data_IF_744964109097
#
_entry.id   IF_744964109097
#
_cell.length_a   1.000
_cell.length_b   1.000
_cell.length_c   1.000
_cell.angle_alpha   90.00
_cell.angle_beta   90.00
_cell.angle_gamma   90.00
#
_symmetry.space_group_name_H-M   'P 1'
#
loop_
_entity.id
_entity.type
_entity.pdbx_description
1 polymer ?
#
# COMPACT_ATOMS: atom_id res chain seq x y z
N UNK A 1 -18.50 -11.14 65.30
CA UNK A 1 -17.41 -11.88 65.98
C UNK A 1 -16.61 -12.76 64.69
N UNK A 2 -15.76 -12.78 64.41
CA UNK A 2 -14.75 -13.60 63.63
C UNK A 2 -14.68 -14.74 62.34
N UNK A 3 -13.52 -14.81 61.03
CA UNK A 3 -12.89 -14.49 61.00
C UNK A 3 -12.16 -14.43 59.93
N UNK A 4 -11.60 -13.57 59.61
CA UNK A 4 -10.43 -13.18 58.45
C UNK A 4 -9.55 -14.62 58.28
N UNK A 5 -9.13 -15.58 57.77
CA UNK A 5 -7.98 -16.10 57.51
C UNK A 5 -7.71 -15.68 56.26
N UNK A 6 -6.47 -15.32 56.46
CA UNK A 6 -5.45 -14.78 54.73
C UNK A 6 -4.41 -16.10 55.14
N UNK A 7 -4.41 -16.39 53.82
CA UNK A 7 -3.13 -17.55 53.66
C UNK A 7 -1.94 -16.85 53.10
N UNK A 8 -1.51 -16.36 53.70
CA UNK A 8 0.31 -16.25 53.37
C UNK A 8 1.21 -17.27 53.02
N UNK A 9 1.59 -17.31 51.56
CA UNK A 9 2.93 -18.39 51.97
C UNK A 9 3.92 -18.34 50.74
N UNK A 10 4.87 -17.86 51.69
CA UNK A 10 6.27 -18.01 51.31
C UNK A 10 7.07 -17.88 50.21
N UNK A 11 7.86 -17.04 49.47
CA UNK A 11 8.88 -17.30 48.78
C UNK A 11 9.93 -17.95 49.20
N UNK A 12 10.64 -19.05 48.45
CA UNK A 12 11.58 -19.72 49.35
C UNK A 12 13.00 -19.32 47.71
N UNK A 13 14.01 -19.57 48.47
CA UNK A 13 15.17 -19.04 47.53
C UNK A 13 16.01 -20.05 47.25
N UNK A 14 17.12 -19.39 45.94
CA UNK A 14 18.47 -20.10 46.00
C UNK A 14 18.70 -21.24 45.21
N UNK A 15 19.42 -21.47 44.21
CA UNK A 15 20.92 -21.90 44.06
C UNK A 15 20.48 -23.60 43.05
N UNK A 16 21.08 -23.85 42.08
CA UNK A 16 22.23 -24.31 42.01
C UNK A 16 22.83 -24.17 40.75
N UNK A 17 24.14 -23.60 40.27
CA UNK A 17 25.46 -23.88 39.51
C UNK A 17 25.46 -25.08 39.04
N UNK A 18 25.60 -25.96 38.04
CA UNK A 18 26.21 -26.81 38.18
C UNK A 18 27.09 -26.82 36.29
N UNK A 19 28.44 -26.68 36.67
CA UNK A 19 29.20 -26.30 35.75
C UNK A 19 29.36 -28.15 35.36
N UNK A 20 29.45 -28.51 34.21
CA UNK A 20 30.02 -29.82 33.53
C UNK A 20 30.62 -29.17 32.10
N UNK A 21 32.27 -29.26 32.23
CA UNK A 21 32.82 -29.47 31.28
C UNK A 21 32.89 -30.48 30.84
N UNK A 22 33.22 -31.52 29.09
CA UNK A 22 33.68 -31.79 28.92
C UNK A 22 34.15 -31.58 26.86
N UNK A 23 34.67 -30.88 26.76
CA UNK A 23 35.49 -32.13 25.74
C UNK A 23 35.65 -32.35 24.13
N UNK A 24 36.06 -31.58 23.21
CA UNK A 24 36.59 -32.29 22.15
C UNK A 24 36.31 -32.67 21.25
N UNK A 25 35.66 -32.18 20.14
CA UNK A 25 36.06 -32.41 18.51
C UNK A 25 35.91 -31.04 17.61
N UNK A 26 37.25 -31.18 17.06
CA UNK A 26 37.47 -30.16 16.10
C UNK A 26 37.41 -31.17 14.43
N UNK A 27 36.56 -30.94 14.13
CA UNK A 27 36.88 -31.37 12.83
C UNK A 27 36.45 -30.45 11.85
N UNK A 28 37.45 -30.26 11.41
CA UNK A 28 38.11 -28.82 10.14
C UNK A 28 37.68 -29.50 8.78
N UNK A 29 36.42 -29.51 8.18
CA UNK A 29 36.17 -30.04 7.14
C UNK A 29 36.31 -29.12 6.39
N UNK A 30 37.26 -29.16 5.47
CA UNK A 30 37.66 -28.59 3.94
C UNK A 30 37.04 -28.14 3.23
N UNK A 31 35.78 -27.17 3.30
CA UNK A 31 35.03 -26.97 2.73
C UNK A 31 35.77 -26.28 0.79
N UNK A 32 36.37 -26.95 0.18
CA UNK A 32 36.72 -26.24 -1.05
C UNK A 32 35.70 -25.46 -1.76
N UNK A 33 35.64 -24.18 -1.59
CA UNK A 33 34.45 -23.37 -2.25
C UNK A 33 34.52 -23.16 -3.60
N UNK A 34 34.13 -24.39 -4.98
CA UNK A 34 34.52 -24.00 -6.25
C UNK A 34 33.69 -22.47 -6.50
N UNK A 35 34.66 -21.45 -6.94
CA UNK A 35 34.04 -19.75 -7.50
C UNK A 35 33.69 -20.11 -9.03
N UNK A 36 32.33 -20.66 -9.16
CA UNK A 36 31.94 -20.01 -10.86
C UNK A 36 31.73 -18.77 -10.69
N UNK A 37 32.22 -18.61 -12.42
CA UNK A 37 33.07 -17.07 -12.67
C UNK A 37 31.95 -16.24 -12.61
N UNK A 38 32.47 -14.95 -12.32
CA UNK A 38 31.77 -13.71 -11.68
C UNK A 38 32.12 -12.80 -12.82
N UNK A 39 31.53 -12.77 -14.19
CA UNK A 39 31.67 -11.57 -15.00
C UNK A 39 31.77 -10.27 -14.52
N UNK A 40 32.49 -9.75 -15.34
CA UNK A 40 32.67 -8.23 -14.71
C UNK A 40 31.19 -7.31 -14.51
N UNK A 41 31.67 -6.99 -13.03
CA UNK A 41 31.34 -5.53 -12.60
C UNK A 41 29.87 -5.00 -13.22
N UNK A 42 28.77 -5.78 -12.72
CA UNK A 42 27.55 -5.27 -12.72
C UNK A 42 27.57 -4.48 -11.27
N UNK A 43 27.22 -3.29 -10.86
CA UNK A 43 27.05 -2.59 -9.98
C UNK A 43 26.32 -2.64 -8.96
N UNK A 44 26.27 -3.10 -7.89
CA UNK A 44 25.28 -3.25 -6.84
C UNK A 44 23.93 -2.45 -7.40
N UNK A 45 22.57 -2.93 -7.43
CA UNK A 45 21.38 -2.04 -7.48
C UNK A 45 21.63 -1.06 -5.97
N UNK A 46 21.11 0.20 -6.24
CA UNK A 46 21.23 1.11 -5.39
C UNK A 46 20.41 0.34 -4.25
N UNK A 47 20.86 0.28 -3.17
CA UNK A 47 19.95 -0.37 -2.06
C UNK A 47 18.39 0.17 -1.88
N UNK A 48 17.59 -0.49 -2.36
CA UNK A 48 15.96 -0.33 -1.50
C UNK A 48 16.61 -0.03 0.04
N UNK A 49 15.33 0.62 0.79
CA UNK A 49 15.57 1.05 2.17
C UNK A 49 16.67 1.86 2.63
N UNK A 50 16.93 2.84 2.15
CA UNK A 50 17.13 4.38 3.09
C UNK A 50 15.85 4.69 3.69
N UNK A 51 15.65 4.66 5.14
CA UNK A 51 14.76 5.40 5.45
C UNK A 51 14.42 7.13 4.94
N UNK A 52 12.85 7.03 4.27
CA UNK A 52 12.76 7.90 3.91
C UNK A 52 12.71 9.07 4.76
N UNK A 53 13.77 10.16 4.08
CA UNK A 53 13.95 11.70 5.18
C UNK A 53 12.86 11.81 5.09
N UNK A 54 12.92 12.61 7.10
CA UNK A 54 11.40 13.18 7.65
C UNK A 54 11.27 14.00 6.97
N UNK A 55 9.68 14.57 6.60
CA UNK A 55 9.11 15.84 6.18
C UNK A 55 9.54 16.39 7.08
N UNK A 56 9.69 17.81 6.72
CA UNK A 56 9.84 19.36 7.17
C UNK A 56 8.70 20.04 7.41
N UNK A 57 8.15 20.54 8.56
CA UNK A 57 6.72 20.81 8.55
C UNK A 57 7.45 22.55 8.53
N UNK A 58 7.02 23.38 7.73
CA UNK A 58 6.95 24.95 7.71
C UNK A 58 6.04 25.43 7.27
N UNK A 59 6.02 26.68 8.02
CA UNK A 59 5.10 27.99 7.80
C UNK A 59 5.25 28.30 6.10
N UNK A 60 4.54 29.27 5.27
CA UNK A 60 4.72 29.55 4.07
C UNK A 60 5.71 30.70 4.27
N UNK A 61 5.09 31.54 5.73
CA UNK A 61 6.26 32.95 6.16
C UNK A 61 7.56 32.51 6.01
N UNK A 62 7.83 31.55 6.43
CA UNK A 62 9.20 30.83 7.16
C UNK A 62 10.06 29.99 5.77
N UNK A 63 9.49 29.84 4.72
CA UNK A 63 9.74 28.87 2.99
C UNK A 63 10.26 30.40 2.49
N UNK A 64 9.19 31.16 2.71
CA UNK A 64 9.13 33.07 1.84
C UNK A 64 10.46 33.74 1.95
N UNK A 65 10.78 33.74 3.42
CA UNK A 65 11.96 34.37 3.87
C UNK A 65 12.98 34.08 4.42
N UNK A 66 13.66 32.26 4.21
CA UNK A 66 14.60 31.71 4.41
C UNK A 66 14.36 30.72 3.41
N UNK A 67 14.14 30.96 1.89
CA UNK A 67 14.12 29.47 1.20
C UNK A 67 14.71 28.87 0.76
N UNK A 68 16.39 29.31 1.19
CA UNK A 68 17.66 28.33 0.95
C UNK A 68 17.77 27.09 2.21
N UNK A 69 17.44 27.92 3.42
CA UNK A 69 17.20 26.72 4.34
C UNK A 69 16.78 25.40 3.87
N UNK A 70 15.63 25.27 3.35
CA UNK A 70 14.32 24.43 2.61
C UNK A 70 14.52 23.93 1.25
N UNK A 71 15.48 24.71 0.47
CA UNK A 71 15.38 23.91 -1.05
C UNK A 71 16.26 22.63 -0.90
N UNK A 72 15.48 21.51 -1.76
CA UNK A 72 16.08 20.40 -1.97
C UNK A 72 15.21 19.64 -0.88
N UNK A 73 14.51 19.79 0.21
CA UNK A 73 13.81 19.13 1.32
C UNK A 73 12.35 18.61 0.69
N UNK A 74 12.00 17.68 1.01
CA UNK A 74 10.34 17.42 1.11
C UNK A 74 9.73 18.19 2.53
N UNK A 75 9.07 19.40 2.30
CA UNK A 75 8.02 19.87 3.13
C UNK A 75 7.15 19.92 3.30
N UNK A 76 6.09 19.94 4.39
CA UNK A 76 5.13 20.22 4.92
C UNK A 76 5.05 21.60 5.27
N UNK A 77 4.38 21.79 4.22
CA UNK A 77 4.20 23.36 4.28
C UNK A 77 2.60 24.05 4.50
N UNK A 78 2.41 24.93 5.37
CA UNK A 78 1.02 25.55 5.44
C UNK A 78 0.82 26.82 5.42
N UNK A 79 0.10 26.97 4.67
CA UNK A 79 -0.82 28.82 4.61
C UNK A 79 -1.74 28.94 4.03
N UNK A 80 -2.10 30.10 4.01
CA UNK A 80 -3.84 30.35 3.08
C UNK A 80 -3.31 30.56 1.13
N UNK A 81 -4.34 29.96 1.08
CA UNK A 81 -4.14 30.17 -0.93
C UNK A 81 -4.31 32.01 -1.27
N UNK A 82 -3.21 32.66 -1.49
CA UNK A 82 -3.78 34.13 -2.25
C UNK A 82 -4.49 34.07 -3.46
N UNK A 83 -3.72 32.67 -4.53
CA UNK A 83 -4.72 33.30 -5.99
C UNK A 83 -4.06 31.81 -6.77
N UNK A 84 -5.35 31.97 -7.09
CA UNK A 84 -5.22 30.59 -7.96
C UNK A 84 -4.77 31.02 -9.10
N UNK A 85 -3.00 30.32 -9.72
CA UNK A 85 -2.88 30.87 -11.15
C UNK A 85 -2.86 30.35 -12.59
N UNK A 86 -3.63 29.10 -12.39
CA UNK A 86 -3.54 28.24 -13.52
C UNK A 86 -4.47 26.87 -12.64
N UNK A 87 -4.96 25.93 -13.84
CA UNK A 87 -5.18 24.87 -13.47
C UNK A 87 -4.79 23.61 -12.70
N UNK A 88 -3.26 24.06 -12.49
CA UNK A 88 -2.43 23.31 -11.42
C UNK A 88 -1.22 23.77 -10.89
N UNK A 89 -1.78 25.52 -10.58
CA UNK A 89 -0.67 26.13 -10.29
C UNK A 89 -1.57 27.14 -9.33
N UNK A 90 -0.79 27.53 -8.04
CA UNK A 90 -1.51 28.14 -7.13
C UNK A 90 -0.54 29.33 -6.46
N UNK A 91 -0.57 30.00 -5.75
CA UNK A 91 -0.09 31.00 -4.53
C UNK A 91 -0.22 31.00 -3.17
N UNK A 92 0.39 30.84 -2.17
CA UNK A 92 0.43 30.37 -0.97
C UNK A 92 1.09 31.84 -0.01
N UNK A 93 0.31 32.48 0.59
CA UNK A 93 0.91 32.93 1.66
C UNK A 93 0.35 32.98 2.78
N UNK A 94 1.23 33.06 3.88
CA UNK A 94 1.21 33.12 5.37
C UNK A 94 -0.28 33.65 6.06
N UNK A 95 -1.02 35.09 5.53
CA UNK A 95 -1.96 35.35 5.97
C UNK A 95 -2.93 35.50 4.62
N UNK A 96 -4.64 35.31 5.42
CA UNK A 96 -5.65 35.06 4.72
C UNK A 96 -6.12 36.76 4.09
N UNK A 97 -6.02 37.53 5.13
CA UNK A 97 -6.64 38.73 4.86
C UNK A 97 -5.87 39.50 4.53
N UNK A 98 -4.65 39.39 3.80
CA UNK A 98 -3.51 40.66 2.94
C UNK A 98 -3.50 40.05 2.18
N UNK A 99 -2.14 40.16 1.10
CA UNK A 99 -1.14 40.04 0.55
C UNK A 99 0.03 40.41 1.42
N UNK A 100 0.75 39.64 1.50
CA UNK A 100 2.35 40.22 2.39
C UNK A 100 3.31 40.49 0.80
N UNK A 101 2.83 40.31 0.06
CA UNK A 101 3.80 40.00 -1.20
C UNK A 101 5.15 39.49 -0.99
N UNK A 102 5.09 38.41 -0.01
CA UNK A 102 5.74 36.69 -0.20
C UNK A 102 5.20 35.36 -0.53
N UNK A 103 4.55 36.00 -1.01
CA UNK A 103 3.64 34.16 -1.59
C UNK A 103 5.03 33.24 -2.37
N UNK A 104 4.61 32.15 -1.85
CA UNK A 104 5.13 30.78 -2.44
C UNK A 104 4.30 30.02 -3.25
N UNK A 105 4.74 30.15 -5.00
CA UNK A 105 4.39 29.11 -5.63
C UNK A 105 4.29 27.80 -5.10
N UNK A 106 3.23 27.20 -5.49
CA UNK A 106 2.74 24.97 -5.48
C UNK A 106 2.69 24.72 -7.39
N UNK A 107 2.55 24.15 -7.65
CA UNK A 107 2.76 23.43 -8.79
C UNK A 107 2.06 22.22 -8.43
N UNK A 108 1.40 21.45 -8.54
CA UNK A 108 0.75 20.27 -8.27
C UNK A 108 0.09 19.67 -9.39
N UNK A 109 0.59 19.20 -10.25
CA UNK A 109 0.67 18.24 -11.48
C UNK A 109 -0.72 17.50 -11.48
N UNK A 110 -1.32 17.36 -10.38
CA UNK A 110 -2.09 16.17 -9.99
C UNK A 110 -3.44 16.89 -9.39
N UNK A 111 -4.46 18.05 -9.51
CA UNK A 111 -4.90 19.12 -8.64
C UNK A 111 -6.11 18.74 -9.98
N UNK A 112 -7.01 18.38 -8.83
CA UNK A 112 -8.20 17.93 -9.41
C UNK A 112 -9.07 19.15 -9.17
N UNK A 113 -9.41 20.04 -8.56
CA UNK A 113 -10.01 21.31 -8.18
C UNK A 113 -9.12 22.21 -7.61
N UNK A 114 -9.57 23.72 -8.09
CA UNK A 114 -9.05 24.59 -7.29
C UNK A 114 -9.42 25.03 -5.93
N UNK A 115 -7.61 25.38 -5.74
CA UNK A 115 -7.63 25.36 -4.29
C UNK A 115 -8.56 26.53 -3.76
N UNK A 116 -9.35 26.55 -2.48
CA UNK A 116 -9.95 27.15 -1.97
C UNK A 116 -9.60 28.95 -1.90
N UNK A 117 -10.32 29.74 -2.42
CA UNK A 117 -9.80 30.91 -1.90
C UNK A 117 -9.30 32.00 -1.04
N UNK A 118 -8.35 32.55 -0.57
CA UNK A 118 -8.22 32.59 1.42
C UNK A 118 -8.17 31.22 2.45
N UNK A 119 -8.50 29.90 1.65
CA UNK A 119 -8.58 28.97 2.95
C UNK A 119 -6.98 28.27 2.53
N UNK A 120 -6.71 27.80 4.09
CA UNK A 120 -5.57 27.00 4.40
C UNK A 120 -5.62 26.03 3.55
N UNK A 121 -4.61 25.58 3.65
CA UNK A 121 -3.90 24.38 3.23
C UNK A 121 -2.70 23.62 3.60
N UNK A 122 -2.26 22.94 3.63
CA UNK A 122 -1.70 21.84 3.85
C UNK A 122 -0.87 21.07 2.60
N UNK A 123 0.48 21.73 2.17
CA UNK A 123 1.00 21.48 0.95
C UNK A 123 2.18 20.67 1.21
N UNK A 124 2.32 18.98 0.72
CA UNK A 124 3.56 18.34 0.83
C UNK A 124 4.02 18.29 -0.62
N UNK A 125 5.51 18.23 -0.57
CA UNK A 125 6.23 18.91 -1.79
C UNK A 125 7.84 18.40 -1.81
N UNK A 126 8.15 18.43 -2.65
CA UNK A 126 9.58 19.47 -3.05
C UNK A 126 9.69 20.65 -2.98
N UNK A 127 10.51 21.53 -2.31
CA UNK A 127 11.13 22.37 -2.53
C UNK A 127 12.04 22.86 -3.15
N UNK A 128 11.86 23.82 -4.08
CA UNK A 128 12.90 24.39 -5.02
C UNK A 128 13.05 25.54 -5.50
N UNK A 129 14.07 26.36 -5.93
CA UNK A 129 13.87 27.36 -6.66
C UNK A 129 13.02 27.29 -8.16
N UNK A 130 11.95 28.37 -8.62
CA UNK A 130 10.86 28.15 -9.38
C UNK A 130 12.51 28.19 -10.72
N UNK A 131 12.82 27.70 -11.28
CA UNK A 131 13.17 27.67 -12.62
C UNK A 131 12.17 26.64 -13.92
N UNK A 132 11.87 26.93 -15.06
CA UNK A 132 11.10 26.01 -15.51
C UNK A 132 11.42 24.65 -16.31
N UNK A 133 13.45 24.78 -16.39
CA UNK A 133 14.02 23.84 -17.01
C UNK A 133 14.37 22.65 -15.62
N UNK A 134 14.53 23.27 -14.44
CA UNK A 134 14.14 22.71 -13.61
C UNK A 134 13.22 21.71 -12.94
N UNK A 135 11.84 22.67 -13.19
CA UNK A 135 10.76 21.19 -12.97
C UNK A 135 10.52 20.85 -14.22
N UNK A 136 10.90 21.14 -15.02
CA UNK A 136 10.65 19.94 -16.13
C UNK A 136 11.52 18.65 -16.07
N UNK A 137 12.59 18.37 -15.71
CA UNK A 137 13.42 17.65 -14.76
C UNK A 137 12.98 16.86 -13.86
N UNK A 138 12.57 17.67 -12.77
CA UNK A 138 11.84 17.11 -12.10
C UNK A 138 10.70 16.58 -11.67
N UNK A 139 9.94 17.04 -12.77
CA UNK A 139 8.31 16.44 -12.93
C UNK A 139 8.42 16.16 -14.38
N UNK A 140 8.42 14.69 -14.71
CA UNK A 140 8.67 14.55 -16.09
C UNK A 140 7.08 14.41 -16.52
N UNK A 141 7.12 15.09 -18.00
CA UNK A 141 5.98 14.88 -18.31
C UNK A 141 4.81 15.94 -17.68
N UNK A 142 5.50 16.71 -17.03
CA UNK A 142 4.17 17.95 -16.53
C UNK A 142 4.76 18.99 -17.53
N UNK A 143 3.76 19.58 -18.12
CA UNK A 143 3.56 21.02 -18.70
C UNK A 143 3.80 22.34 -18.20
N UNK A 144 4.37 22.79 -17.61
CA UNK A 144 3.64 24.47 -16.68
C UNK A 144 2.88 25.21 -17.36
N UNK A 145 1.41 25.30 -16.80
CA UNK A 145 0.55 25.78 -17.12
C UNK A 145 0.36 27.13 -16.82
N UNK A 146 1.34 28.15 -16.60
CA UNK A 146 1.41 29.07 -15.70
C UNK A 146 1.55 30.54 -16.65
N UNK A 147 1.36 31.51 -16.79
CA UNK A 147 1.08 32.75 -17.56
C UNK A 147 2.80 33.28 -18.05
N UNK A 148 3.33 33.94 -18.77
CA UNK A 148 4.79 34.47 -19.24
C UNK A 148 4.87 35.55 -17.77
N UNK A 149 3.69 36.26 -17.38
CA UNK A 149 3.97 36.91 -16.25
C UNK A 149 4.29 36.73 -15.31
N UNK A 150 3.06 35.36 -15.00
CA UNK A 150 3.77 34.40 -13.52
C UNK A 150 4.87 34.34 -13.59
N UNK A 151 5.24 33.47 -14.73
CA UNK A 151 6.59 32.17 -14.68
C UNK A 151 7.95 33.37 -14.95
N UNK A 152 7.44 34.66 -14.79
CA UNK A 152 8.26 35.71 -14.75
C UNK A 152 8.47 36.46 -13.04
N UNK A 153 7.30 36.69 -12.82
CA UNK A 153 7.06 36.71 -10.72
C UNK A 153 7.57 35.84 -10.21
N UNK A 154 7.82 34.94 -10.52
CA UNK A 154 8.18 33.46 -9.63
C UNK A 154 9.82 33.14 -10.09
N UNK A 155 9.70 33.54 -11.07
CA UNK A 155 11.87 33.18 -11.06
C UNK A 155 12.49 33.09 -10.01
N UNK A 156 13.26 32.31 -9.93
CA UNK A 156 14.04 32.31 -8.61
C UNK A 156 14.01 32.41 -7.34
N UNK A 157 12.24 32.20 -7.01
CA UNK A 157 11.52 32.25 -6.13
C UNK A 157 11.12 31.02 -5.56
N UNK A 158 11.00 30.42 -4.57
CA UNK A 158 10.55 28.71 -3.71
C UNK A 158 9.24 28.82 -4.55
N UNK A 159 9.44 27.45 -4.63
CA UNK A 159 7.86 26.65 -4.98
C UNK A 159 8.53 25.35 -5.06
N UNK A 160 6.58 24.96 -4.55
CA UNK A 160 6.75 23.71 -3.53
C UNK A 160 6.18 22.92 -5.21
N UNK A 161 7.07 21.64 -5.06
CA UNK A 161 6.35 20.97 -6.55
C UNK A 161 5.42 19.51 -5.75
N UNK A 162 4.34 19.76 -5.55
CA UNK A 162 3.30 19.36 -4.95
C UNK A 162 2.92 17.80 -5.43
N UNK A 163 3.56 17.23 -4.19
CA UNK A 163 2.62 15.48 -4.38
C UNK A 163 1.28 15.47 -3.58
N UNK A 164 1.04 16.33 -2.57
CA UNK A 164 -0.59 15.96 -2.08
C UNK A 164 -0.46 17.94 -1.73
N UNK A 165 -1.75 18.08 -1.60
CA UNK A 165 -2.97 19.55 -1.39
C UNK A 165 -3.93 19.13 0.06
N UNK A 166 -3.67 19.27 0.90
CA UNK A 166 -4.48 19.06 2.08
C UNK A 166 -5.40 20.77 2.39
N UNK A 167 -6.90 20.08 1.75
CA UNK A 167 -7.53 21.49 2.30
C UNK A 167 -7.95 21.25 4.26
N UNK A 168 -9.11 22.46 4.70
CA UNK A 168 -9.50 22.31 5.70
C UNK A 168 -10.36 21.20 6.42
N UNK A 169 -10.80 20.75 5.23
CA UNK A 169 -11.55 19.74 5.24
C UNK A 169 -10.61 18.42 5.78
N UNK A 170 -9.36 18.17 5.30
CA UNK A 170 -8.58 17.19 5.68
C UNK A 170 -8.59 16.63 3.81
N UNK A 171 -9.30 16.72 2.80
CA UNK A 171 -9.43 16.50 1.77
C UNK A 171 -8.23 16.87 0.97
N UNK A 172 -7.07 15.71 0.71
CA UNK A 172 -6.47 16.01 -0.63
C UNK A 172 -6.82 16.12 -1.90
N UNK A 173 -7.04 17.60 -2.47
CA UNK A 173 -7.40 18.07 -3.27
C UNK A 173 -6.16 17.66 -4.25
N UNK A 174 -5.23 17.35 -4.46
CA UNK A 174 -4.26 16.90 -5.54
C UNK A 174 -4.32 15.69 -5.77
N UNK A 175 -4.77 14.68 -4.98
CA UNK A 175 -4.88 13.19 -5.04
C UNK A 175 -5.86 12.78 -6.40
N UNK A 176 -4.77 11.53 -6.61
CA UNK A 176 -5.20 11.17 -8.25
C UNK A 176 -6.83 10.39 -7.66
N UNK A 177 -7.73 10.96 -8.66
CA UNK A 177 -8.80 10.04 -8.77
C UNK A 177 -8.79 8.71 -8.95
N UNK A 178 -9.03 7.91 -8.53
CA UNK A 178 -8.67 6.29 -8.93
C UNK A 178 -10.03 6.31 -9.80
N UNK A 179 -9.51 5.21 -11.07
CA UNK A 179 -10.44 5.31 -12.56
C UNK A 179 -11.82 4.54 -12.17
N UNK A 180 -12.81 4.71 -12.54
CA UNK A 180 -14.05 3.75 -11.79
C UNK A 180 -13.37 2.58 -12.03
N UNK A 181 -14.28 1.84 -11.85
CA UNK A 181 -14.65 0.44 -11.41
C UNK A 181 -14.82 -0.35 -13.20
N UNK A 182 -14.28 -1.03 -14.07
CA UNK A 182 -14.28 -1.57 -15.39
C UNK A 182 -15.94 -2.42 -14.88
N UNK A 183 -16.28 -2.82 -15.84
CA UNK A 183 -17.63 -3.57 -16.00
C UNK A 183 -16.65 -5.13 -15.93
N UNK A 184 -15.32 -5.39 -16.31
CA UNK A 184 -14.55 -6.61 -15.54
C UNK A 184 -14.31 -6.08 -14.39
N UNK A 185 -13.76 -5.80 -13.77
CA UNK A 185 -13.57 -5.50 -12.34
C UNK A 185 -14.98 -5.90 -11.27
N UNK A 186 -16.47 -5.19 -11.71
CA UNK A 186 -17.62 -5.24 -11.56
C UNK A 186 -17.80 -6.89 -11.34
N UNK A 187 -17.66 -7.01 -13.04
CA UNK A 187 -18.33 -8.78 -13.37
C UNK A 187 -17.33 -9.74 -11.81
N UNK A 188 -16.14 -9.70 -12.17
CA UNK A 188 -15.28 -10.21 -11.38
C UNK A 188 -15.06 -10.33 -9.69
N UNK A 189 -15.34 -8.79 -9.35
CA UNK A 189 -15.79 -8.48 -7.79
C UNK A 189 -17.04 -9.20 -7.45
N UNK A 190 -17.83 -9.10 -7.87
CA UNK A 190 -19.35 -10.03 -7.62
C UNK A 190 -19.08 -11.58 -7.07
N UNK A 191 -18.00 -12.58 -7.49
CA UNK A 191 -17.74 -13.82 -7.34
C UNK A 191 -17.07 -13.49 -6.29
N UNK A 192 -15.75 -12.78 -6.30
CA UNK A 192 -14.88 -12.50 -5.52
C UNK A 192 -15.58 -11.96 -3.99
N UNK A 193 -16.04 -11.22 -3.80
CA UNK A 193 -17.03 -11.04 -2.03
C UNK A 193 -17.72 -12.36 -1.57
N UNK A 194 -17.92 -13.34 -2.48
CA UNK A 194 -18.19 -14.58 -1.69
C UNK A 194 -17.53 -15.37 -1.20
N UNK A 195 -15.97 -15.64 -2.20
CA UNK A 195 -15.30 -16.33 -1.52
C UNK A 195 -14.58 -16.28 0.00
N UNK A 196 -14.29 -14.66 0.35
CA UNK A 196 -13.78 -14.94 1.74
C UNK A 196 -14.60 -15.34 3.37
N UNK A 197 -16.30 -14.50 3.12
CA UNK A 197 -17.08 -15.61 4.00
C UNK A 197 -17.11 -16.93 4.36
N UNK A 198 -17.40 -17.74 2.57
CA UNK A 198 -17.53 -18.97 2.56
C UNK A 198 -16.74 -19.87 2.84
N UNK A 199 -14.90 -19.18 2.42
CA UNK A 199 -13.86 -19.66 2.82
C UNK A 199 -13.64 -19.79 4.46
N UNK A 200 -14.19 -18.76 5.45
CA UNK A 200 -14.13 -18.11 6.87
C UNK A 200 -15.28 -19.69 7.29
N UNK A 201 -16.37 -19.47 6.71
CA UNK A 201 -17.66 -20.39 7.40
C UNK A 201 -16.71 -22.01 7.20
N UNK A 202 -16.54 -22.33 6.10
CA UNK A 202 -15.89 -23.63 5.72
C UNK A 202 -15.07 -23.74 7.06
N UNK A 203 -13.92 -23.50 6.93
CA UNK A 203 -13.28 -23.77 7.93
C UNK A 203 -13.57 -24.09 9.09
N UNK A 204 -15.04 -22.97 10.07
CA UNK A 204 -15.25 -23.03 11.21
C UNK A 204 -15.60 -24.57 11.21
N UNK A 205 -16.78 -24.56 9.87
CA UNK A 205 -17.45 -26.23 9.31
C UNK A 205 -17.05 -27.26 9.49
N UNK A 206 -15.39 -27.38 9.05
CA UNK A 206 -14.71 -28.57 9.38
C UNK A 206 -14.30 -28.85 10.72
N UNK A 207 -13.86 -27.78 11.34
CA UNK A 207 -13.44 -28.22 12.66
C UNK A 207 -14.96 -29.09 13.64
N UNK A 208 -15.97 -28.02 13.81
CA UNK A 208 -17.18 -28.27 14.14
C UNK A 208 -17.21 -29.77 13.79
N UNK A 209 -16.85 -30.32 12.52
CA UNK A 209 -17.48 -31.42 11.91
C UNK A 209 -18.76 -31.85 11.11
N UNK A 210 -19.42 -30.60 10.84
CA UNK A 210 -20.58 -29.76 10.09
C UNK A 210 -20.84 -30.00 9.06
N UNK A 211 -21.75 -31.54 8.53
CA UNK A 211 -21.37 -31.89 7.57
C UNK A 211 -21.99 -31.00 6.25
N UNK A 212 -23.49 -30.68 7.04
CA UNK A 212 -24.76 -29.37 6.01
C UNK A 212 -23.72 -28.29 5.81
N UNK A 213 -23.24 -27.19 6.92
CA UNK A 213 -22.90 -26.20 6.95
C UNK A 213 -21.27 -26.71 5.66
N UNK A 214 -20.78 -27.41 5.78
CA UNK A 214 -19.63 -28.04 5.03
C UNK A 214 -19.89 -27.97 3.39
N UNK A 215 -21.15 -28.96 2.77
CA UNK A 215 -21.67 -28.97 1.88
C UNK A 215 -22.10 -27.52 1.25
N UNK A 216 -22.39 -26.55 2.29
CA UNK A 216 -23.32 -25.66 2.18
C UNK A 216 -22.08 -24.14 1.56
N UNK A 217 -21.18 -24.32 2.59
CA UNK A 217 -20.29 -23.35 1.92
C UNK A 217 -19.36 -23.82 0.87
N UNK A 218 -19.16 -25.13 0.23
CA UNK A 218 -18.02 -25.68 -0.18
C UNK A 218 -18.58 -25.36 -1.68
N UNK A 219 -20.12 -25.52 -1.53
CA UNK A 219 -20.73 -25.06 -2.83
C UNK A 219 -20.71 -24.07 -3.04
N UNK A 220 -21.28 -22.62 -2.32
CA UNK A 220 -21.15 -21.71 -2.42
C UNK A 220 -19.36 -21.45 -3.16
N UNK A 221 -18.36 -21.69 -2.63
CA UNK A 221 -17.03 -21.74 -3.31
C UNK A 221 -17.52 -22.26 -4.67
N UNK A 222 -17.33 -24.17 -4.58
CA UNK A 222 -17.29 -23.91 -5.70
C UNK A 222 -17.92 -23.73 -7.58
N UNK A 223 -18.78 -22.76 -6.96
CA UNK A 223 -19.57 -22.21 -7.73
C UNK A 223 -18.95 -20.78 -7.67
N UNK A 224 -18.65 -20.16 -7.33
CA UNK A 224 -17.83 -18.88 -7.31
C UNK A 224 -16.47 -19.28 -8.35
N UNK A 225 -15.61 -20.32 -8.21
CA UNK A 225 -14.98 -20.70 -8.77
C UNK A 225 -15.31 -20.94 -10.24
N UNK A 226 -16.44 -22.03 -10.53
CA UNK A 226 -16.90 -21.76 -11.86
C UNK A 226 -16.66 -20.43 -12.81
N UNK A 227 -17.49 -19.62 -11.89
CA UNK A 227 -17.91 -18.46 -12.58
C UNK A 227 -16.65 -17.70 -12.70
N UNK A 228 -15.57 -17.34 -11.44
CA UNK A 228 -14.11 -16.58 -12.57
C UNK A 228 -13.27 -17.74 -13.07
N UNK A 229 -13.56 -19.20 -13.36
CA UNK A 229 -12.83 -20.01 -14.41
C UNK A 229 -13.77 -19.13 -15.78
N UNK A 230 -15.00 -19.43 -16.26
CA UNK A 230 -15.90 -18.69 -16.83
C UNK A 230 -15.05 -17.48 -17.66
N UNK A 231 -15.20 -16.65 -16.66
CA UNK A 231 -14.46 -14.85 -16.89
C UNK A 231 -12.80 -14.92 -17.89
N UNK A 232 -12.60 -15.89 -16.58
CA UNK A 232 -10.83 -15.83 -17.15
C UNK A 232 -10.61 -16.42 -18.58
N UNK A 233 -11.36 -17.42 -18.71
CA UNK A 233 -11.30 -17.73 -20.19
C UNK A 233 -11.98 -17.05 -21.19
N UNK A 234 -13.15 -16.13 -21.00
CA UNK A 234 -13.46 -14.88 -21.84
C UNK A 234 -12.55 -14.12 -22.56
N UNK A 235 -11.45 -14.15 -21.30
CA UNK A 235 -10.39 -13.29 -21.40
C UNK A 235 -9.34 -13.95 -21.75
N UNK A 236 -9.00 -15.51 -22.46
CA UNK A 236 -7.72 -16.01 -23.05
C UNK A 236 -6.90 -15.84 -22.01
N UNK A 237 -6.80 -16.02 -20.68
CA UNK A 237 -5.81 -16.24 -19.66
C UNK A 237 -6.09 -17.46 -19.44
N UNK A 238 -5.08 -18.55 -19.76
CA UNK A 238 -4.71 -19.54 -19.76
C UNK A 238 -4.05 -19.59 -17.68
N UNK A 239 -3.65 -18.76 -17.67
CA UNK A 239 -2.90 -19.24 -16.49
C UNK A 239 -4.16 -18.82 -15.10
N UNK A 240 -4.88 -17.84 -15.11
CA UNK A 240 -5.93 -17.50 -14.00
C UNK A 240 -7.05 -18.54 -14.24
N UNK A 241 -7.43 -19.14 -15.09
CA UNK A 241 -8.14 -20.04 -15.49
C UNK A 241 -7.78 -21.48 -15.06
N UNK A 242 -6.51 -21.89 -15.18
CA UNK A 242 -6.07 -22.77 -14.37
C UNK A 242 -6.33 -22.40 -12.90
N UNK A 243 -5.99 -21.25 -12.29
CA UNK A 243 -6.33 -21.38 -10.71
C UNK A 243 -7.97 -21.43 -10.37
N UNK A 244 -7.96 -20.75 -11.08
CA UNK A 244 -9.98 -20.91 -10.88
C UNK A 244 -10.56 -22.24 -10.96
N UNK A 245 -9.49 -23.25 -12.02
CA UNK A 245 -9.96 -24.50 -12.16
C UNK A 245 -9.69 -25.42 -11.01
N UNK A 246 -8.33 -24.78 -10.53
CA UNK A 246 -7.62 -25.96 -9.59
C UNK A 246 -8.40 -25.46 -7.88
N UNK A 247 -9.12 -23.95 -7.71
CA UNK A 247 -9.88 -23.56 -6.83
C UNK A 247 -11.18 -24.27 -6.95
N UNK A 248 -11.87 -24.05 -7.77
CA UNK A 248 -13.06 -25.14 -7.68
C UNK A 248 -13.09 -26.96 -7.62
N UNK A 249 -11.84 -27.59 -7.98
CA UNK A 249 -11.77 -28.63 -7.82
C UNK A 249 -11.26 -29.09 -6.32
N UNK A 250 -10.32 -27.72 -5.71
CA UNK A 250 -10.27 -28.51 -4.12
C UNK A 250 -11.64 -28.00 -3.76
N UNK A 251 -12.50 -26.82 -3.78
CA UNK A 251 -13.86 -27.46 -3.27
C UNK A 251 -14.93 -28.62 -3.50
N UNK A 252 -14.45 -29.30 -4.61
CA UNK A 252 -15.12 -30.51 -5.05
C UNK A 252 -14.37 -31.49 -4.30
N UNK A 253 -13.33 -31.88 -3.53
CA UNK A 253 -12.69 -32.72 -3.02
C UNK A 253 -13.06 -32.41 -1.45
N UNK A 254 -13.38 -31.60 -1.34
CA UNK A 254 -14.28 -31.28 0.06
C UNK A 254 -15.37 -31.76 0.02
N UNK A 255 -16.32 -31.45 -1.21
CA UNK A 255 -17.52 -32.14 -1.13
C UNK A 255 -17.40 -33.61 -0.73
N UNK A 256 -16.31 -34.03 -1.52
CA UNK A 256 -16.34 -35.58 -1.88
C UNK A 256 -16.04 -36.35 -0.52
N UNK A 257 -15.03 -35.91 0.14
CA UNK A 257 -14.35 -36.01 1.25
C UNK A 257 -15.53 -36.03 2.63
N UNK A 258 -16.23 -34.79 2.70
CA UNK A 258 -17.62 -35.11 3.42
C UNK A 258 -18.88 -36.13 3.18
N UNK A 259 -18.53 -36.05 1.57
CA UNK A 259 -19.92 -37.38 1.89
C UNK A 259 -19.20 -38.91 1.89
N UNK A 260 -17.94 -38.62 2.18
CA UNK A 260 -17.60 -40.13 2.96
C UNK A 260 -16.93 -39.65 4.74
N UNK A 261 -17.89 -38.97 4.84
CA UNK A 261 -17.17 -38.97 6.34
C UNK A 261 -15.83 -38.40 6.81
N UNK A 262 -15.25 -38.72 5.96
CA UNK A 262 -13.81 -37.99 6.14
C UNK A 262 -12.64 -36.88 6.32
N UNK A 263 -13.24 -36.28 7.13
CA UNK A 263 -13.22 -34.94 8.00
C UNK A 263 -11.64 -34.13 7.98
N UNK A 264 -10.75 -35.77 8.30
CA UNK A 264 -9.17 -35.01 8.10
C UNK A 264 -9.13 -34.94 6.89
N UNK A 265 -9.12 -35.54 5.64
CA UNK A 265 -9.02 -35.39 4.17
C UNK A 265 -9.70 -34.11 3.91
N UNK A 266 -11.06 -33.96 4.46
CA UNK A 266 -11.58 -32.29 3.78
C UNK A 266 -10.63 -31.18 4.30
N UNK A 267 -10.24 -31.32 5.58
CA UNK A 267 -9.24 -30.17 6.49
C UNK A 267 -7.94 -30.26 5.84
N UNK A 268 -7.14 -31.39 4.76
CA UNK A 268 -6.19 -31.24 4.50
C UNK A 268 -6.54 -30.29 2.83
N UNK A 269 -7.63 -30.67 2.37
CA UNK A 269 -7.96 -29.89 0.83
C UNK A 269 -8.18 -28.25 1.16
N UNK A 270 -8.23 -27.91 2.39
CA UNK A 270 -8.15 -25.88 2.77
C UNK A 270 -7.01 -25.88 2.21
N UNK A 271 -6.11 -26.40 2.58
CA UNK A 271 -4.69 -25.63 2.49
C UNK A 271 -4.34 -25.12 1.15
N UNK A 272 -4.40 -26.25 0.16
CA UNK A 272 -4.25 -25.76 -1.65
C UNK A 272 -5.13 -25.08 -1.77
N UNK A 273 -6.40 -24.69 -1.64
CA UNK A 273 -7.31 -24.10 -1.83
C UNK A 273 -7.21 -22.11 -1.36
N UNK A 274 -6.42 -22.39 -0.35
CA UNK A 274 -6.26 -20.91 0.25
C UNK A 274 -4.75 -20.70 -0.25
N UNK A 275 -4.10 -21.39 -1.17
CA UNK A 275 -2.86 -20.93 -2.28
C UNK A 275 -3.08 -20.69 -3.30
N UNK A 276 -4.34 -21.47 -4.01
CA UNK A 276 -4.64 -20.82 -5.09
C UNK A 276 -5.39 -19.45 -4.75
N UNK A 277 -6.05 -18.61 -3.84
CA UNK A 277 -6.16 -17.38 -3.22
C UNK A 277 -5.39 -16.57 -3.31
N UNK A 278 -3.80 -16.98 -2.53
CA UNK A 278 -2.80 -15.99 -2.71
C UNK A 278 -1.92 -15.81 -4.29
N UNK A 279 -1.90 -17.13 -4.89
CA UNK A 279 -1.10 -17.07 -6.30
C UNK A 279 -2.25 -16.01 -7.55
N UNK A 280 -3.37 -15.97 -7.56
CA UNK A 280 -4.24 -15.64 -8.27
C UNK A 280 -4.27 -14.00 -7.84
N UNK A 281 -4.33 -13.58 -6.41
CA UNK A 281 -4.43 -12.04 -6.29
C UNK A 281 -3.07 -11.37 -6.21
N UNK A 282 -1.75 -12.59 -5.79
CA UNK A 282 -0.20 -11.96 -6.19
C UNK A 282 0.03 -11.12 -7.36
N UNK A 283 -0.53 -12.07 -8.25
CA UNK A 283 -0.88 -11.99 -9.76
C UNK A 283 -1.81 -10.90 -10.40
N UNK A 284 -2.59 -11.08 -10.06
CA UNK A 284 -4.32 -10.36 -10.69
C UNK A 284 -5.04 -9.07 -10.14
N UNK A 285 -4.17 -8.93 -8.94
CA UNK A 285 -5.14 -7.82 -8.08
C UNK A 285 -4.26 -7.00 -7.57
N UNK A 286 -4.45 -5.37 -8.08
CA UNK A 286 -4.00 -4.70 -7.61
C UNK A 286 -4.72 -4.06 -6.37
N UNK A 287 -4.29 -3.54 -5.55
CA UNK A 287 -4.83 -2.44 -4.30
C UNK A 287 -5.13 -1.02 -4.88
N UNK A 288 -6.25 -0.31 -4.76
CA UNK A 288 -6.09 0.96 -5.21
C UNK A 288 -5.73 1.75 -3.76
N UNK A 289 -5.81 3.23 -3.37
CA UNK A 289 -5.33 4.11 -2.84
C UNK A 289 -6.67 4.38 -1.64
N UNK A 290 -8.06 4.22 -2.35
CA UNK A 290 -9.09 4.07 -1.16
C UNK A 290 -9.11 2.72 -0.30
N UNK A 291 -8.59 2.19 -0.86
CA UNK A 291 -8.65 0.38 -0.10
C UNK A 291 -9.38 -0.63 -0.84
N UNK A 292 -9.67 -0.46 -2.06
CA UNK A 292 -10.46 -1.09 -3.01
C UNK A 292 -9.74 -2.12 -4.09
N UNK A 293 -9.90 -2.72 -4.69
CA UNK A 293 -9.27 -3.99 -5.51
C UNK A 293 -10.06 -3.52 -6.47
N UNK A 294 -8.63 -3.48 -7.31
CA UNK A 294 -9.08 -3.98 -9.18
C UNK A 294 -8.10 -4.97 -9.91
N UNK A 295 -8.59 -5.71 -11.13
CA UNK A 295 -7.70 -6.41 -12.07
C UNK A 295 -6.57 -5.61 -12.45
N UNK A 296 -5.30 -6.14 -11.76
CA UNK A 296 -4.17 -5.32 -12.53
C UNK A 296 -4.35 -5.51 -14.67
N UNK A 297 -4.40 -4.14 -15.07
CA UNK A 297 -4.69 -3.82 -16.23
C UNK A 297 -3.64 -4.34 -17.55
N UNK A 298 -2.25 -4.42 -17.00
CA UNK A 298 -1.08 -4.89 -17.41
C UNK A 298 -0.37 -6.17 -17.27
N UNK A 299 -0.98 -7.05 -18.25
CA UNK A 299 -0.29 -8.10 -18.83
C UNK A 299 -0.50 -8.72 -20.48
#
# INVERSE_FOLDING_TARGET
MRHQELITMQRSTTSTIAVAGLALAAFVTAFTVSTAGQGPGQAPPPAANTPPKPLVPVAASSVAANPDQYVGEYVTMTGAVEANLSKTAFSVDQDKTKATGKEVLVLAPNLQKPADANGYVTVIGQLIKFDPADVATKLKGYTIDLSAEDQAKFKGKPVVLATAVINTAGIDIAKKPIPPMSTDDLALQKQMVKLPPAQAALRKALDGSSVDLTKEQATILKTAFTEIETFWKAKGNEEATKWASDGKRHADSILMNVANQNFDAAKTSVTPLGATCASCHGKYRERMDDGTFRIKTAQ
#
